data_IF_868472563692
#
_entry.id   IF_868472563692
#
_cell.length_a   1.000
_cell.length_b   1.000
_cell.length_c   1.000
_cell.angle_alpha   90.00
_cell.angle_beta   90.00
_cell.angle_gamma   90.00
#
_symmetry.space_group_name_H-M   'P 1'
#
loop_
_entity.id
_entity.type
_entity.pdbx_description
1 polymer ?
#
# COMPACT_ATOMS: atom_id res chain seq x y z
N UNK A 1 10.27 19.08 20.35
CA UNK A 1 10.61 17.98 20.37
C UNK A 1 11.67 17.61 21.35
N UNK A 2 11.97 16.51 22.17
CA UNK A 2 14.02 16.32 22.84
C UNK A 2 14.42 15.82 21.22
N UNK A 3 14.77 16.70 20.95
CA UNK A 3 16.28 16.30 19.97
C UNK A 3 17.30 15.68 20.49
N UNK A 4 17.50 15.30 21.21
CA UNK A 4 18.84 14.37 21.62
C UNK A 4 18.31 12.72 22.09
N UNK A 5 17.03 12.99 22.66
CA UNK A 5 16.39 11.61 22.43
C UNK A 5 16.02 11.12 21.20
N UNK A 6 15.70 11.81 20.54
CA UNK A 6 15.30 11.34 19.02
C UNK A 6 16.37 10.94 18.49
N UNK A 7 17.14 11.77 18.19
CA UNK A 7 18.38 11.38 17.68
C UNK A 7 18.94 9.85 18.01
N UNK A 8 19.28 9.97 18.97
CA UNK A 8 19.15 8.49 19.45
C UNK A 8 18.92 7.01 19.16
N UNK A 9 17.28 7.65 19.32
CA UNK A 9 16.55 6.55 18.48
C UNK A 9 16.37 6.64 17.24
N UNK A 10 16.79 7.57 16.59
CA UNK A 10 16.72 7.46 14.71
C UNK A 10 18.53 6.79 15.27
N UNK A 11 19.60 6.77 15.88
CA UNK A 11 20.34 5.99 15.77
C UNK A 11 20.36 4.37 16.11
N UNK A 12 19.70 4.02 16.90
CA UNK A 12 19.32 2.97 17.51
C UNK A 12 18.58 1.93 16.03
N UNK A 13 17.77 2.84 15.41
CA UNK A 13 16.90 2.06 14.81
C UNK A 13 17.43 2.17 13.26
N UNK A 14 19.02 2.22 13.44
CA UNK A 14 20.25 2.20 12.03
C UNK A 14 19.61 3.41 10.91
N UNK A 15 19.06 4.66 11.47
CA UNK A 15 18.69 5.62 10.63
C UNK A 15 20.25 5.86 9.62
N UNK A 16 20.13 6.26 8.40
CA UNK A 16 21.37 6.98 8.03
C UNK A 16 21.97 8.25 8.45
N UNK A 17 22.88 8.35 8.66
CA UNK A 17 23.70 10.03 9.88
C UNK A 17 23.16 10.96 9.09
N UNK A 18 22.90 11.34 7.69
CA UNK A 18 22.63 12.38 6.85
C UNK A 18 21.12 12.46 6.80
N UNK A 19 20.17 11.21 6.62
CA UNK A 19 18.63 11.14 6.60
C UNK A 19 18.41 11.85 8.21
N UNK A 20 19.32 11.47 9.71
CA UNK A 20 19.10 12.12 10.65
C UNK A 20 18.88 13.55 10.65
N UNK A 21 19.80 14.31 10.24
CA UNK A 21 19.86 16.03 10.16
C UNK A 21 18.63 16.13 9.56
N UNK A 22 18.35 15.77 8.30
CA UNK A 22 16.77 15.66 7.44
C UNK A 22 15.84 16.08 8.25
N UNK A 23 15.51 15.30 8.96
CA UNK A 23 14.47 14.28 9.80
C UNK A 23 14.27 15.23 10.85
N UNK A 24 15.37 15.70 11.74
CA UNK A 24 15.37 16.55 12.67
C UNK A 24 14.65 18.14 12.02
N UNK A 25 15.11 18.70 11.13
CA UNK A 25 15.16 19.33 10.17
C UNK A 25 13.38 19.45 10.11
N UNK A 26 12.78 18.37 9.55
CA UNK A 26 11.37 18.20 9.32
C UNK A 26 10.57 18.01 10.38
N UNK A 27 11.15 17.86 11.67
CA UNK A 27 9.99 17.29 12.89
C UNK A 27 10.01 19.14 13.40
N UNK A 28 11.52 19.72 13.06
CA UNK A 28 11.24 20.85 13.65
C UNK A 28 10.69 22.09 12.80
N UNK A 29 10.95 21.86 11.38
CA UNK A 29 9.95 23.36 11.07
C UNK A 29 8.29 22.81 11.35
N UNK A 30 7.85 21.37 11.02
CA UNK A 30 6.43 20.93 11.50
C UNK A 30 6.04 21.74 12.44
N UNK A 31 6.73 21.21 14.09
CA UNK A 31 6.44 21.82 15.02
C UNK A 31 6.41 23.49 14.67
N UNK A 32 7.16 24.38 13.87
CA UNK A 32 7.02 26.27 13.53
C UNK A 32 5.73 26.00 13.09
N UNK A 33 5.30 25.08 12.22
CA UNK A 33 3.52 25.09 11.64
C UNK A 33 2.91 24.94 12.68
N UNK A 34 2.86 23.54 13.69
CA UNK A 34 2.19 23.70 14.33
C UNK A 34 1.95 24.87 15.61
N UNK A 35 2.95 25.63 16.08
CA UNK A 35 3.30 26.87 16.49
C UNK A 35 2.44 27.85 16.50
N UNK A 36 2.22 28.31 14.80
CA UNK A 36 0.88 28.70 14.57
C UNK A 36 0.00 29.14 14.86
N UNK A 37 -0.44 27.90 15.05
CA UNK A 37 -1.85 27.34 15.84
C UNK A 37 -2.26 27.07 16.99
N UNK A 38 -1.16 27.52 17.81
CA UNK A 38 -1.12 27.05 19.34
C UNK A 38 -0.88 26.04 19.69
N UNK A 39 -0.43 25.07 18.82
CA UNK A 39 -0.28 23.34 18.90
C UNK A 39 0.90 23.22 18.94
N UNK A 40 1.34 21.78 19.40
CA UNK A 40 2.45 21.39 19.45
C UNK A 40 2.50 19.92 19.11
N UNK A 41 3.93 19.26 19.33
CA UNK A 41 3.77 17.66 18.69
C UNK A 41 2.81 16.55 19.76
N UNK A 42 2.70 17.13 20.65
CA UNK A 42 2.41 16.65 21.31
C UNK A 42 0.57 16.69 21.96
N UNK A 43 0.32 17.86 21.10
CA UNK A 43 -1.30 18.44 21.13
C UNK A 43 -1.80 18.39 20.09
N UNK A 44 -1.47 18.41 18.96
CA UNK A 44 -1.80 18.43 17.46
C UNK A 44 -2.48 16.96 17.23
N UNK A 45 -3.02 17.12 16.60
CA UNK A 45 -4.27 16.08 15.84
C UNK A 45 -3.44 15.79 14.69
N UNK A 46 -3.54 14.48 14.14
CA UNK A 46 -3.29 14.07 13.28
C UNK A 46 -3.39 14.55 11.50
N UNK A 47 -5.04 15.44 11.67
CA UNK A 47 -4.92 15.91 10.43
C UNK A 47 -4.07 16.88 10.31
N UNK A 48 -3.71 17.77 11.23
CA UNK A 48 -2.51 18.59 10.72
C UNK A 48 -1.26 18.11 9.74
N UNK A 49 -1.03 16.95 9.81
CA UNK A 49 0.38 16.06 9.05
C UNK A 49 -0.24 16.41 7.55
N UNK A 50 -1.46 16.31 7.14
CA UNK A 50 -2.21 16.55 5.87
C UNK A 50 -2.23 18.19 5.23
N UNK A 51 -2.51 18.80 6.49
CA UNK A 51 -2.46 20.27 6.25
C UNK A 51 -1.00 20.51 5.87
N UNK A 52 0.11 20.47 6.31
CA UNK A 52 1.26 20.38 6.40
C UNK A 52 1.85 19.80 5.19
N UNK A 53 1.46 18.27 4.80
CA UNK A 53 2.00 18.05 3.51
C UNK A 53 0.96 18.81 1.88
N UNK A 54 0.07 19.34 2.84
CA UNK A 54 -0.58 20.21 1.04
C UNK A 54 0.61 21.42 1.24
N UNK A 55 0.96 21.71 2.70
CA UNK A 55 2.23 23.50 2.10
C UNK A 55 3.31 23.40 1.36
N UNK A 56 3.64 21.49 2.12
CA UNK A 56 5.28 21.63 1.49
C UNK A 56 4.93 20.79 -0.16
N UNK A 57 3.93 20.59 -0.52
CA UNK A 57 3.93 20.43 -1.84
C UNK A 57 3.98 21.77 -3.03
N UNK A 58 3.52 22.71 -1.82
CA UNK A 58 3.12 24.27 -3.08
C UNK A 58 4.86 24.79 -2.93
N UNK A 59 5.57 24.33 -1.77
CA UNK A 59 6.95 24.86 -1.37
C UNK A 59 8.15 24.19 -2.34
N UNK A 60 8.14 22.82 -1.97
CA UNK A 60 9.05 21.98 -2.48
C UNK A 60 8.38 20.82 -2.18
N UNK A 61 8.19 19.78 -3.41
CA UNK A 61 7.71 18.78 -3.37
C UNK A 61 8.10 17.51 -2.76
N UNK A 62 9.53 17.86 -3.41
CA UNK A 62 10.68 16.66 -3.08
C UNK A 62 10.99 16.43 -1.60
N UNK A 63 10.29 17.23 -0.77
CA UNK A 63 10.57 16.93 0.69
C UNK A 63 9.27 16.59 1.52
N UNK A 64 8.20 16.50 0.99
CA UNK A 64 7.13 15.81 1.47
C UNK A 64 7.42 14.27 1.93
N UNK A 65 8.05 13.80 0.88
CA UNK A 65 8.64 12.26 1.44
C UNK A 65 9.54 12.07 2.68
N UNK A 66 10.54 13.20 2.80
CA UNK A 66 11.14 13.00 3.70
C UNK A 66 10.48 13.88 5.12
N UNK A 67 9.84 14.38 4.69
CA UNK A 67 8.46 14.78 5.92
C UNK A 67 7.75 14.00 6.51
N UNK A 68 7.29 12.78 5.95
CA UNK A 68 6.29 12.17 5.92
C UNK A 68 7.45 10.72 6.69
N UNK A 69 8.60 10.36 6.59
CA UNK A 69 9.57 9.39 6.80
C UNK A 69 9.65 9.91 8.25
N UNK A 70 9.87 11.66 8.33
CA UNK A 70 10.47 11.88 9.66
C UNK A 70 9.44 11.64 10.88
N UNK A 71 7.98 12.27 10.21
CA UNK A 71 6.97 12.14 11.43
C UNK A 71 6.33 10.41 11.89
N UNK A 72 6.71 9.49 10.38
CA UNK A 72 6.66 8.30 11.19
C UNK A 72 7.52 7.86 12.02
N UNK A 73 9.11 8.02 11.85
CA UNK A 73 9.82 8.15 13.29
C UNK A 73 9.91 8.30 14.63
N UNK A 74 9.59 9.85 14.30
CA UNK A 74 8.82 10.57 15.71
C UNK A 74 7.82 10.52 16.36
N UNK A 75 7.33 9.42 15.21
CA UNK A 75 5.64 8.92 16.02
C UNK A 75 5.85 7.37 16.56
N UNK A 76 6.66 6.66 15.95
CA UNK A 76 7.59 5.25 16.81
C UNK A 76 8.16 5.94 18.14
N UNK A 77 8.94 6.99 18.46
CA UNK A 77 9.44 7.21 19.20
C UNK A 77 8.58 7.74 20.30
N UNK A 78 8.00 8.73 19.76
CA UNK A 78 6.82 9.22 20.80
C UNK A 78 5.34 8.21 21.26
N UNK A 79 5.04 7.23 20.34
CA UNK A 79 3.86 6.23 20.49
C UNK A 79 2.89 6.75 20.27
N UNK A 80 3.23 7.97 19.29
CA UNK A 80 1.67 8.85 18.88
C UNK A 80 1.59 7.61 17.52
N UNK A 81 0.93 6.59 17.32
CA UNK A 81 0.85 5.78 16.83
C UNK A 81 -0.37 6.19 15.30
N UNK A 82 -1.40 6.89 15.66
CA UNK A 82 -2.23 7.71 14.86
C UNK A 82 -1.49 8.55 14.06
N UNK A 83 -0.47 8.94 14.32
CA UNK A 83 0.42 9.78 12.82
C UNK A 83 1.19 8.74 11.79
N UNK A 84 1.30 7.90 12.51
CA UNK A 84 1.57 6.85 11.14
C UNK A 84 0.27 6.67 10.48
N UNK A 85 -0.50 6.49 10.77
CA UNK A 85 -1.83 5.61 9.85
C UNK A 85 -1.79 7.07 9.12
N UNK A 86 -1.85 7.72 9.39
CA UNK A 86 -2.09 9.89 8.54
C UNK A 86 -1.04 9.41 7.32
N UNK A 87 0.51 9.52 7.74
CA UNK A 87 1.21 9.74 6.94
C UNK A 87 1.44 8.83 6.15
N UNK A 88 0.83 7.43 6.58
CA UNK A 88 1.14 6.00 5.42
C UNK A 88 -0.34 6.26 4.38
N UNK A 89 -1.38 6.66 5.03
CA UNK A 89 -2.44 7.57 4.06
C UNK A 89 -1.58 8.45 2.27
N UNK A 90 -0.32 9.15 3.35
CA UNK A 90 -0.02 10.18 1.74
C UNK A 90 1.15 9.39 1.49
N UNK A 91 1.54 8.31 2.06
CA UNK A 91 2.88 7.92 1.54
C UNK A 91 2.11 6.70 0.82
N UNK A 92 1.62 5.48 0.98
CA UNK A 92 0.98 4.69 -0.24
C UNK A 92 0.37 5.28 -1.47
N UNK A 93 0.54 6.32 -2.12
CA UNK A 93 0.61 7.68 -3.34
C UNK A 93 1.61 7.90 -3.58
N UNK A 94 3.00 7.25 -3.86
CA UNK A 94 3.90 7.32 -3.70
C UNK A 94 4.33 7.00 -5.41
N UNK A 95 5.26 7.58 -6.36
CA UNK A 95 5.19 7.09 -7.36
C UNK A 95 4.58 6.75 -8.57
N UNK A 96 3.08 5.89 -8.07
CA UNK A 96 2.05 4.81 -8.56
C UNK A 96 2.02 5.49 -10.10
N UNK A 97 1.34 6.86 -10.44
CA UNK A 97 1.27 7.38 -11.71
C UNK A 97 2.34 8.14 -12.52
N UNK A 98 3.65 8.03 -11.61
CA UNK A 98 4.99 8.31 -12.26
C UNK A 98 5.32 7.35 -13.12
N UNK A 99 5.18 6.40 -12.40
CA UNK A 99 5.59 4.95 -12.91
C UNK A 99 5.18 4.49 -14.25
N UNK A 100 3.62 4.49 -14.09
CA UNK A 100 2.65 4.49 -15.14
C UNK A 100 2.79 5.79 -16.66
N UNK A 101 2.78 6.96 -15.59
CA UNK A 101 3.55 7.55 -17.00
C UNK A 101 4.82 7.39 -17.62
N UNK A 102 5.97 7.20 -17.20
CA UNK A 102 7.24 6.31 -17.67
C UNK A 102 7.33 5.18 -18.27
N UNK A 103 6.42 4.14 -17.91
CA UNK A 103 6.00 2.69 -18.77
C UNK A 103 5.26 2.97 -19.56
N UNK A 104 4.50 3.97 -19.61
CA UNK A 104 3.52 3.80 -20.87
C UNK A 104 4.45 4.52 -22.32
N UNK A 105 5.19 5.51 -21.69
CA UNK A 105 6.39 5.65 -22.88
C UNK A 105 7.19 4.89 -23.08
N UNK A 106 8.18 4.27 -22.23
CA UNK A 106 9.16 3.07 -22.35
C UNK A 106 8.36 2.04 -23.47
N UNK A 107 7.21 1.28 -23.20
CA UNK A 107 6.48 1.17 -23.85
C UNK A 107 5.97 1.11 -25.11
N UNK A 108 5.33 2.18 -25.47
CA UNK A 108 4.33 2.73 -26.23
C UNK A 108 4.80 3.82 -26.89
N UNK A 109 5.78 4.22 -26.14
CA UNK A 109 6.47 5.66 -26.90
C UNK A 109 6.10 7.22 -26.34
N UNK A 110 6.61 7.98 -26.17
CA UNK A 110 6.41 9.36 -25.95
C UNK A 110 5.08 10.21 -26.24
N UNK A 111 5.22 9.81 -27.77
CA UNK A 111 3.93 10.84 -28.66
C UNK A 111 2.77 9.95 -27.50
N UNK A 112 2.76 8.71 -27.32
CA UNK A 112 1.21 8.22 -26.96
C UNK A 112 0.94 8.63 -25.61
N UNK A 113 2.82 8.21 -25.27
CA UNK A 113 2.37 9.33 -23.19
C UNK A 113 1.55 10.59 -23.02
N UNK A 114 2.50 11.48 -24.12
CA UNK A 114 2.08 12.99 -24.34
C UNK A 114 0.47 12.77 -24.44
N UNK A 115 -0.06 12.37 -25.48
CA UNK A 115 -1.02 12.17 -25.78
C UNK A 115 -2.04 11.80 -24.73
N UNK A 116 -1.41 10.36 -24.06
CA UNK A 116 -2.89 10.16 -22.70
C UNK A 116 -2.61 10.89 -21.51
N UNK A 117 -1.88 11.93 -21.73
CA UNK A 117 -1.62 12.50 -20.18
C UNK A 117 -2.07 14.20 -20.66
N UNK A 118 -2.11 14.18 -21.92
CA UNK A 118 -2.39 15.70 -22.29
C UNK A 118 -3.44 16.22 -21.58
N UNK A 119 -2.80 17.76 -20.94
CA UNK A 119 -3.78 18.70 -19.91
C UNK A 119 -3.52 18.17 -18.83
N UNK A 120 -2.80 16.99 -18.21
CA UNK A 120 -2.92 16.27 -16.84
C UNK A 120 -1.47 16.70 -16.03
N UNK A 121 -1.64 17.25 -15.08
CA UNK A 121 -0.40 16.74 -13.96
C UNK A 121 -0.19 15.45 -13.41
N UNK A 122 0.64 15.00 -12.97
CA UNK A 122 0.74 14.02 -11.80
C UNK A 122 0.42 14.29 -10.89
N UNK A 123 -0.68 14.11 -10.00
CA UNK A 123 -0.64 14.87 -8.62
C UNK A 123 0.89 14.19 -7.62
N UNK A 124 1.00 15.41 -7.53
CA UNK A 124 2.47 14.93 -6.38
C UNK A 124 2.01 14.17 -4.95
N UNK A 125 3.17 13.65 -4.57
CA UNK A 125 3.00 13.20 -3.26
C UNK A 125 2.57 14.41 -2.30
N UNK A 126 1.97 14.11 -1.40
CA UNK A 126 1.22 14.87 -0.45
C UNK A 126 -0.17 15.38 -0.90
N UNK A 127 -0.70 15.77 -2.08
CA UNK A 127 -1.96 15.71 -2.51
C UNK A 127 -3.03 14.91 -1.68
N UNK A 128 -4.07 15.78 -1.25
CA UNK A 128 -5.09 15.36 -0.35
C UNK A 128 -5.60 13.29 -1.00
N UNK A 129 -5.47 12.43 -0.63
CA UNK A 129 -6.32 11.32 -1.47
C UNK A 129 -7.61 11.15 -2.33
N UNK A 130 -8.59 12.42 -1.96
CA UNK A 130 -9.83 12.55 -2.43
C UNK A 130 -10.19 13.15 -3.61
N UNK A 131 -8.71 14.01 -4.01
CA UNK A 131 -8.13 14.38 -5.22
C UNK A 131 -7.68 13.89 -6.32
N UNK A 132 -6.99 12.40 -5.76
CA UNK A 132 -6.54 11.71 -6.87
C UNK A 132 -7.67 10.65 -7.89
N UNK A 133 -8.46 10.50 -7.36
CA UNK A 133 -9.38 9.71 -7.92
C UNK A 133 -10.09 10.24 -9.38
N UNK A 134 -9.96 11.55 -9.75
CA UNK A 134 -10.53 12.22 -11.08
C UNK A 134 -9.25 12.19 -12.08
N UNK A 135 -8.37 11.87 -11.32
CA UNK A 135 -6.75 11.89 -12.49
C UNK A 135 -6.88 10.40 -12.71
N UNK A 136 -7.04 9.52 -11.47
CA UNK A 136 -7.04 8.00 -11.82
C UNK A 136 -8.37 7.60 -13.21
N UNK A 137 -9.25 7.93 -13.13
CA UNK A 137 -10.45 7.86 -13.70
C UNK A 137 -10.49 8.84 -15.45
N UNK A 138 -9.08 9.85 -15.70
CA UNK A 138 -9.50 10.47 -17.22
C UNK A 138 -8.03 9.48 -17.50
N UNK A 139 -7.14 9.67 -16.48
CA UNK A 139 -6.13 8.62 -17.46
C UNK A 139 -6.34 7.22 -17.85
N UNK A 140 -7.18 5.75 -17.17
CA UNK A 140 -7.04 4.52 -17.42
C UNK A 140 -7.81 5.17 -18.18
N UNK A 141 -9.32 5.78 -18.52
CA UNK A 141 -10.29 6.11 -19.60
C UNK A 141 -8.99 6.23 -21.25
N UNK A 142 -8.46 7.09 -20.97
CA UNK A 142 -7.51 7.07 -22.20
C UNK A 142 -6.47 6.12 -22.66
N UNK A 143 -6.01 5.46 -21.82
CA UNK A 143 -5.30 4.30 -21.89
C UNK A 143 -6.19 3.47 -22.37
N UNK A 144 -7.17 2.64 -22.01
CA UNK A 144 -8.03 2.28 -22.75
C UNK A 144 -8.73 2.52 -23.91
N UNK A 145 -8.67 3.41 -24.23
CA UNK A 145 -9.07 3.98 -25.61
C UNK A 145 -8.24 3.90 -26.59
N UNK A 146 -6.68 4.12 -25.89
CA UNK A 146 -5.74 4.44 -26.82
C UNK A 146 -5.11 2.89 -27.46
N UNK A 147 -5.27 1.98 -26.12
CA UNK A 147 -4.21 0.79 -26.29
C UNK A 147 -5.20 0.08 -26.32
N UNK A 148 -6.47 -0.06 -25.76
CA UNK A 148 -7.45 -1.47 -25.48
C UNK A 148 -6.97 -1.75 -24.39
N UNK A 149 -8.14 -2.67 -23.85
CA UNK A 149 -8.07 -3.43 -22.43
C UNK A 149 -6.94 -3.98 -22.41
N UNK A 150 -6.28 -4.88 -23.24
CA UNK A 150 -5.75 -5.74 -23.07
C UNK A 150 -3.85 -5.20 -22.57
N UNK A 151 -3.52 -4.52 -23.56
CA UNK A 151 -1.79 -3.15 -23.40
C UNK A 151 -2.43 -2.18 -21.86
N UNK A 152 -3.87 -1.77 -21.74
CA UNK A 152 -3.68 -1.18 -20.18
C UNK A 152 -4.01 -2.65 -19.03
N UNK A 153 -4.38 -3.47 -19.11
CA UNK A 153 -4.01 -4.73 -18.54
C UNK A 153 -2.66 -4.75 -17.96
N UNK A 154 -1.52 -4.70 -19.39
CA UNK A 154 -0.36 -5.76 -19.00
C UNK A 154 0.28 -4.14 -18.53
N UNK A 155 0.24 -3.03 -18.67
CA UNK A 155 0.57 -1.54 -17.92
C UNK A 155 0.48 -2.03 -17.00
N UNK A 156 -0.61 -2.36 -15.88
CA UNK A 156 -1.12 -2.12 -14.74
C UNK A 156 -0.33 -3.74 -14.16
N UNK A 157 -0.41 -4.59 -14.63
CA UNK A 157 0.00 -6.14 -13.84
C UNK A 157 1.14 -5.92 -12.99
N UNK A 158 2.51 -5.15 -13.88
CA UNK A 158 3.62 -5.40 -12.76
C UNK A 158 3.86 -4.54 -11.36
N UNK A 159 2.37 -4.44 -11.06
CA UNK A 159 2.40 -3.43 -9.96
C UNK A 159 3.08 -1.76 -10.44
N UNK A 160 2.39 -0.79 -9.73
CA UNK A 160 2.62 0.18 -10.02
C UNK A 160 3.32 0.67 -9.05
N UNK A 161 3.63 0.26 -7.67
CA UNK A 161 4.03 1.00 -6.68
C UNK A 161 5.37 0.55 -5.96
N UNK A 162 5.27 -1.05 -6.47
CA UNK A 162 6.61 -1.99 -6.42
C UNK A 162 6.25 -2.45 -5.22
N UNK A 163 7.14 -3.58 -4.10
CA UNK A 163 6.86 -4.19 -2.96
C UNK A 163 8.09 -4.00 -2.51
N UNK A 164 8.09 -3.87 -0.97
CA UNK A 164 9.50 -3.68 0.13
C UNK A 164 9.84 -5.27 -0.04
N UNK A 165 11.26 -5.19 0.29
CA UNK A 165 11.77 -6.45 0.07
C UNK A 165 11.38 -7.48 0.93
N UNK A 166 11.18 -8.69 0.69
CA UNK A 166 10.90 -10.02 1.32
C UNK A 166 12.24 -11.13 1.25
N UNK A 167 12.09 -11.83 2.04
CA UNK A 167 13.13 -12.83 1.99
C UNK A 167 12.86 -13.95 1.04
N UNK A 168 13.06 -14.10 0.09
CA UNK A 168 12.89 -14.56 -1.21
C UNK A 168 13.31 -15.66 -0.87
N UNK A 169 14.85 -15.79 -0.69
CA UNK A 169 15.32 -16.82 -0.34
C UNK A 169 15.44 -17.98 0.57
N UNK A 170 14.67 -17.14 1.99
CA UNK A 170 14.07 -17.98 3.08
C UNK A 170 12.68 -18.53 2.86
N UNK A 171 11.82 -17.90 1.68
CA UNK A 171 10.39 -18.28 1.16
C UNK A 171 10.49 -19.67 0.51
N UNK A 172 11.93 -19.47 -0.43
CA UNK A 172 12.55 -20.91 -1.16
C UNK A 172 12.56 -21.65 -1.07
N UNK A 173 13.35 -21.88 0.28
CA UNK A 173 13.79 -22.50 1.42
C UNK A 173 12.58 -23.31 1.76
N UNK A 174 12.14 -22.61 2.28
CA UNK A 174 10.82 -23.07 3.01
C UNK A 174 9.44 -23.92 1.64
N UNK A 175 9.38 -23.75 1.08
CA UNK A 175 8.72 -24.10 0.31
C UNK A 175 9.16 -24.91 -0.61
N UNK A 176 10.38 -25.45 -0.70
CA UNK A 176 11.20 -26.84 -0.80
C UNK A 176 10.97 -27.73 0.48
N UNK A 177 10.97 -27.46 1.39
CA UNK A 177 10.65 -27.79 2.59
C UNK A 177 9.32 -28.63 2.71
N UNK A 178 8.44 -27.74 2.50
CA UNK A 178 7.53 -28.15 3.14
C UNK A 178 6.00 -28.61 1.91
N UNK A 179 6.51 -28.50 0.29
CA UNK A 179 5.52 -28.20 -0.21
C UNK A 179 4.76 -27.42 -0.15
N UNK A 180 3.87 -26.70 -1.18
CA UNK A 180 3.16 -25.76 -1.52
C UNK A 180 2.16 -25.39 -0.28
N UNK A 181 1.36 -26.31 0.24
CA UNK A 181 0.31 -26.38 0.52
C UNK A 181 0.61 -26.03 2.39
N UNK A 182 2.26 -26.64 3.01
CA UNK A 182 3.08 -26.44 3.92
C UNK A 182 3.28 -25.40 4.01
N UNK A 183 3.70 -25.11 2.65
CA UNK A 183 4.59 -23.75 2.87
C UNK A 183 3.34 -22.77 3.46
N UNK A 184 2.21 -22.28 2.70
CA UNK A 184 0.93 -21.83 2.47
C UNK A 184 0.54 -21.89 4.38
N UNK A 185 0.11 -22.82 4.80
CA UNK A 185 -0.51 -22.92 6.14
C UNK A 185 0.94 -22.37 6.86
N UNK A 186 2.01 -22.51 7.04
CA UNK A 186 3.16 -21.86 8.07
C UNK A 186 3.13 -20.70 7.98
N UNK A 187 3.16 -19.85 6.68
CA UNK A 187 3.23 -18.37 6.08
C UNK A 187 1.58 -17.66 6.92
N UNK A 188 0.89 -18.47 7.11
CA UNK A 188 -0.23 -18.15 7.85
C UNK A 188 -0.68 -18.06 8.85
N UNK A 189 0.43 -19.23 9.43
CA UNK A 189 0.46 -19.28 11.32
C UNK A 189 1.42 -18.46 11.56
N UNK A 190 2.54 -17.95 10.74
CA UNK A 190 3.49 -16.76 11.06
C UNK A 190 2.40 -15.36 11.06
N UNK A 191 1.33 -15.46 10.36
CA UNK A 191 0.79 -13.82 10.43
C UNK A 191 0.18 -14.22 11.65
N UNK A 192 -0.77 -14.55 11.72
CA UNK A 192 -1.41 -14.66 13.17
C UNK A 192 -0.64 -14.52 14.65
N UNK A 193 0.58 -15.25 14.33
CA UNK A 193 1.92 -15.05 15.77
C UNK A 193 2.11 -13.62 15.46
N UNK A 194 2.50 -13.12 14.42
CA UNK A 194 3.17 -12.13 14.52
C UNK A 194 1.81 -10.71 14.66
N UNK A 195 0.40 -11.01 14.42
CA UNK A 195 -0.63 -10.49 14.71
C UNK A 195 -0.94 -10.31 16.54
N UNK A 196 -0.75 -11.55 17.26
CA UNK A 196 -1.06 -11.70 18.02
C UNK A 196 0.24 -10.76 19.02
N UNK A 197 1.12 -10.66 18.73
CA UNK A 197 2.45 -10.20 18.86
C UNK A 197 2.14 -8.56 19.13
N UNK A 198 1.96 -8.40 18.04
CA UNK A 198 1.75 -6.97 17.92
C UNK A 198 0.24 -6.45 18.98
N UNK A 199 -0.78 -7.29 18.84
CA UNK A 199 -1.62 -6.90 20.30
C UNK A 199 -1.42 -6.82 21.60
N UNK A 200 -0.50 -7.74 21.71
CA UNK A 200 0.31 -7.81 23.35
C UNK A 200 0.94 -6.58 23.75
N UNK A 201 2.05 -6.21 22.43
CA UNK A 201 2.87 -5.21 22.81
C UNK A 201 2.24 -3.94 22.38
N UNK A 202 1.30 -4.08 21.99
CA UNK A 202 0.35 -2.63 21.78
C UNK A 202 1.14 -1.87 20.55
N UNK A 203 1.62 -2.71 19.96
CA UNK A 203 2.41 -1.84 18.57
C UNK A 203 1.49 -2.10 16.96
N UNK A 204 1.88 -1.36 16.53
CA UNK A 204 1.25 -1.68 14.80
C UNK A 204 1.52 -2.77 13.98
N UNK A 205 0.67 -3.48 12.95
CA UNK A 205 1.03 -4.33 11.94
C UNK A 205 0.94 -3.11 11.01
N UNK A 206 2.16 -3.13 9.95
CA UNK A 206 2.04 -1.81 9.34
C UNK A 206 1.35 -0.75 9.76
N UNK A 207 0.41 -0.36 9.65
CA UNK A 207 -0.37 1.20 10.02
C UNK A 207 -1.72 1.37 11.12
N UNK A 208 -1.46 -0.33 11.33
CA UNK A 208 -2.95 -0.59 12.03
C UNK A 208 -2.55 -1.27 13.92
N UNK A 209 -3.37 -1.06 14.34
CA UNK A 209 -3.79 -1.59 15.83
C UNK A 209 -3.94 -2.84 15.32
N UNK A 210 -4.02 -3.89 16.17
CA UNK A 210 -4.16 -4.83 16.28
C UNK A 210 -5.31 -5.37 17.37
N UNK A 211 -6.58 -5.61 17.53
CA UNK A 211 -6.83 -6.55 18.48
C UNK A 211 -7.61 -7.95 18.01
N UNK A 212 -7.95 -8.10 19.18
CA UNK A 212 -8.05 -10.06 19.53
C UNK A 212 -9.73 -9.95 18.20
N UNK A 213 -10.42 -9.44 17.71
CA UNK A 213 -11.14 -9.76 16.74
C UNK A 213 -10.67 -9.55 14.91
N UNK A 214 -9.82 -8.90 15.34
CA UNK A 214 -8.72 -8.81 14.16
C UNK A 214 -8.06 -10.05 14.01
N UNK A 215 -7.45 -10.51 15.04
CA UNK A 215 -6.71 -11.49 15.32
C UNK A 215 -7.78 -12.92 14.84
N UNK A 216 -9.01 -13.03 15.33
CA UNK A 216 -9.69 -14.14 15.20
C UNK A 216 -10.19 -14.03 13.77
N UNK A 217 -10.50 -12.89 13.13
CA UNK A 217 -10.74 -12.94 12.05
C UNK A 217 -9.72 -13.06 10.60
N UNK A 218 -8.67 -13.01 10.91
CA UNK A 218 -7.53 -13.47 10.02
C UNK A 218 -7.14 -15.40 10.50
N UNK A 219 -7.42 -15.76 11.54
CA UNK A 219 -7.58 -17.09 12.14
C UNK A 219 -8.28 -18.03 11.36
N UNK A 220 -9.59 -17.30 11.08
CA UNK A 220 -10.50 -17.83 10.46
C UNK A 220 -10.45 -17.91 8.75
N UNK A 221 -9.74 -16.73 8.41
CA UNK A 221 -9.63 -16.51 6.73
C UNK A 221 -8.16 -17.60 6.40
N UNK A 222 -8.14 -18.49 5.72
CA UNK A 222 -7.09 -19.11 5.96
C UNK A 222 -6.59 -18.76 4.18
N UNK A 223 -7.37 -17.96 3.34
CA UNK A 223 -6.80 -17.38 2.48
C UNK A 223 -6.21 -15.61 2.49
N UNK A 224 -5.95 -14.96 4.04
CA UNK A 224 -5.08 -13.97 3.89
C UNK A 224 -3.91 -14.50 4.76
N UNK A 225 -2.87 -13.73 4.17
CA UNK A 225 -1.26 -14.16 4.42
C UNK A 225 -1.12 -14.68 2.94
N UNK A 226 -0.24 -15.17 2.37
CA UNK A 226 0.04 -15.99 0.87
C UNK A 226 -1.06 -16.90 0.13
N UNK A 227 -2.34 -17.11 1.07
CA UNK A 227 -3.61 -18.01 0.28
C UNK A 227 -3.47 -19.21 0.30
N UNK A 228 -4.79 -20.25 -0.26
CA UNK A 228 -5.18 -21.85 0.50
C UNK A 228 -5.34 -21.89 -1.28
N UNK A 229 -4.58 -23.16 -1.76
CA UNK A 229 -4.43 -23.64 -2.57
C UNK A 229 -5.42 -24.69 -3.12
N UNK A 230 -6.28 -24.43 -4.19
CA UNK A 230 -7.09 -25.02 -4.50
C UNK A 230 -6.85 -26.05 -6.09
N UNK A 231 -6.45 -27.17 -6.09
CA UNK A 231 -5.94 -27.69 -7.60
C UNK A 231 -4.48 -27.29 -7.80
N UNK A 232 -4.52 -26.35 -8.99
CA UNK A 232 -3.28 -25.26 -9.58
C UNK A 232 -3.78 -23.68 -9.23
N UNK A 233 -4.17 -23.68 -8.11
CA UNK A 233 -4.75 -22.38 -8.11
C UNK A 233 -4.65 -21.92 -6.94
N UNK A 234 -3.50 -20.42 -6.20
CA UNK A 234 -3.81 -20.09 -4.79
C UNK A 234 -4.59 -19.06 -5.04
N UNK A 235 -5.25 -19.05 -3.68
CA UNK A 235 -6.23 -17.94 -4.17
C UNK A 235 -5.89 -17.40 -2.53
N UNK A 236 -5.57 -16.04 -2.71
CA UNK A 236 -5.04 -14.71 -1.62
C UNK A 236 -6.57 -13.85 -1.63
N UNK A 237 -6.20 -13.01 -0.09
CA UNK A 237 -7.46 -12.48 -0.13
C UNK A 237 -6.18 -11.19 0.54
N UNK A 238 -6.60 -9.99 0.82
CA UNK A 238 -6.08 -9.27 1.37
C UNK A 238 -6.43 -8.91 2.53
N UNK A 239 -5.58 -8.75 3.79
CA UNK A 239 -6.58 -8.10 4.72
C UNK A 239 -7.15 -6.37 5.05
N UNK A 240 -8.26 -5.69 5.16
CA UNK A 240 -8.24 -4.77 4.57
C UNK A 240 -7.31 -3.84 5.86
N UNK A 241 -7.34 -2.63 4.41
CA UNK A 241 -6.41 -1.61 4.99
C UNK A 241 -6.67 -0.61 6.36
N UNK A 242 -7.39 -0.85 6.93
CA UNK A 242 -8.16 -0.11 7.80
C UNK A 242 -8.97 -1.33 8.93
N UNK A 243 -8.37 -2.53 9.58
CA UNK A 243 -9.11 -3.70 9.68
C UNK A 243 -10.20 -3.55 10.58
N UNK A 244 -9.93 -2.68 11.89
CA UNK A 244 -10.98 -2.18 12.72
C UNK A 244 -12.08 -1.81 12.05
N UNK A 245 -12.00 -0.33 11.52
CA UNK A 245 -13.04 0.37 10.23
C UNK A 245 -13.96 -0.39 9.46
N UNK A 246 -13.54 -1.15 9.54
CA UNK A 246 -13.85 -2.63 7.91
C UNK A 246 -14.78 -3.13 8.67
N UNK A 247 -14.57 -3.52 9.95
CA UNK A 247 -15.43 -4.20 10.36
C UNK A 247 -16.34 -3.45 11.46
N UNK A 248 -16.08 -2.49 12.20
CA UNK A 248 -17.13 -1.40 12.50
C UNK A 248 -18.37 -1.24 11.50
N UNK A 249 -17.30 -0.71 10.19
CA UNK A 249 -18.25 -0.13 9.13
C UNK A 249 -19.89 -0.47 8.95
N UNK A 250 -20.82 0.00 9.23
CA UNK A 250 -22.45 0.00 8.52
C UNK A 250 -22.49 0.47 6.95
N UNK A 251 -21.76 1.36 6.77
CA UNK A 251 -22.27 1.84 5.38
C UNK A 251 -21.41 1.16 4.29
N UNK A 252 -21.94 0.60 3.24
CA UNK A 252 -20.99 0.01 2.53
C UNK A 252 -19.88 0.89 1.13
N UNK A 253 -19.67 2.41 1.07
CA UNK A 253 -19.34 3.24 0.93
C UNK A 253 -17.78 3.20 1.97
N UNK A 254 -18.34 3.20 3.18
CA UNK A 254 -16.76 3.03 4.16
C UNK A 254 -16.33 1.91 4.44
N UNK A 255 -17.24 1.14 3.98
CA UNK A 255 -16.54 -0.25 4.05
C UNK A 255 -15.87 -0.75 3.16
N UNK A 256 -16.23 -0.22 2.23
CA UNK A 256 -15.02 -0.32 1.14
C UNK A 256 -14.00 0.36 1.11
N UNK A 257 -14.05 2.15 1.32
CA UNK A 257 -13.13 2.52 1.32
C UNK A 257 -11.93 2.00 2.64
N UNK A 258 -12.56 1.28 4.04
CA UNK A 258 -11.54 0.88 4.61
C UNK A 258 -11.05 -0.24 4.45
N UNK A 259 -11.15 -1.57 3.13
CA UNK A 259 -10.74 -2.24 2.57
C UNK A 259 -9.88 -2.00 1.86
N UNK A 260 -10.23 -0.84 0.84
CA UNK A 260 -8.96 -0.49 -0.46
C UNK A 260 -7.68 0.32 0.44
N UNK A 261 -6.31 -0.05 0.20
CA UNK A 261 -4.93 0.29 0.05
C UNK A 261 -4.88 2.29 -0.95
N UNK A 262 -5.13 1.31 -2.11
CA UNK A 262 -4.78 2.77 -2.98
C UNK A 262 -5.13 4.15 -2.71
N UNK A 263 -4.58 4.43 -2.72
CA UNK A 263 -5.04 6.11 -2.40
C UNK A 263 -5.52 6.99 -4.04
N UNK A 264 -5.14 6.21 -4.75
CA UNK A 264 -5.87 6.73 -6.30
C UNK A 264 -7.10 6.66 -7.12
N UNK A 265 -7.70 5.75 -5.57
CA UNK A 265 -9.33 5.29 -6.02
C UNK A 265 -9.80 5.40 -4.69
N UNK A 266 -9.15 4.96 -3.26
CA UNK A 266 -10.18 5.26 -2.56
C UNK A 266 -11.37 6.08 -2.02
N UNK A 267 -10.78 7.71 -2.70
CA UNK A 267 -11.61 8.43 -1.90
C UNK A 267 -12.69 8.33 -3.25
N UNK A 268 -13.11 7.65 -4.16
CA UNK A 268 -13.80 7.43 -5.28
C UNK A 268 -14.75 6.20 -4.57
N UNK A 269 -14.27 5.27 -3.60
CA UNK A 269 -14.98 4.23 -2.98
C UNK A 269 -15.90 4.94 -2.14
N UNK A 270 -15.06 5.80 -1.14
CA UNK A 270 -16.23 6.68 -0.04
C UNK A 270 -17.16 7.83 -0.95
N UNK A 271 -17.02 8.44 -2.07
CA UNK A 271 -17.88 9.17 -2.23
C UNK A 271 -18.77 8.31 -3.20
N UNK A 272 -18.60 6.98 -3.65
CA UNK A 272 -19.62 6.47 -4.82
C UNK A 272 -19.25 6.26 -5.88
N UNK A 273 -18.58 7.04 -6.24
CA UNK A 273 -18.21 6.84 -7.65
C UNK A 273 -17.19 6.18 -8.06
N UNK A 274 -16.96 5.27 -7.58
CA UNK A 274 -15.73 3.92 -7.97
C UNK A 274 -15.98 3.47 -9.27
N UNK A 275 -17.50 3.39 -9.14
CA UNK A 275 -18.15 2.66 -10.44
C UNK A 275 -17.71 3.37 -12.37
N UNK A 276 -16.50 4.60 -11.85
CA UNK A 276 -16.23 5.35 -12.92
C UNK A 276 -14.73 4.98 -13.15
N UNK A 277 -14.45 4.37 -12.50
CA UNK A 277 -12.81 3.53 -12.55
C UNK A 277 -13.11 2.19 -13.01
N UNK A 278 -12.37 1.53 -14.07
CA UNK A 278 -12.50 0.53 -14.13
C UNK A 278 -12.10 -0.60 -13.63
N UNK A 279 -12.57 -1.74 -13.30
CA UNK A 279 -12.08 -2.79 -12.46
C UNK A 279 -10.39 -3.21 -12.68
N UNK A 280 -10.38 -2.87 -14.03
CA UNK A 280 -8.90 -3.31 -14.36
C UNK A 280 -7.89 -2.84 -13.78
N UNK A 281 -7.94 -1.42 -13.26
CA UNK A 281 -7.39 -0.40 -12.05
C UNK A 281 -6.51 -1.64 -11.24
N UNK A 282 -7.27 -2.58 -10.39
CA UNK A 282 -6.87 -3.79 -9.86
C UNK A 282 -6.18 -4.58 -10.18
N UNK A 283 -5.48 -4.78 -11.34
CA UNK A 283 -4.96 -5.30 -11.93
C UNK A 283 -3.40 -4.47 -11.56
N UNK A 284 -3.07 -3.75 -11.47
CA UNK A 284 -2.08 -3.22 -10.00
C UNK A 284 -1.57 -3.92 -8.66
N UNK A 285 -3.01 -4.62 -8.01
CA UNK A 285 -2.73 -4.67 -7.00
C UNK A 285 -2.73 -6.04 -6.82
N UNK A 286 -2.85 -7.10 -7.83
CA UNK A 286 -3.27 -8.43 -8.28
C UNK A 286 -1.42 -8.57 -8.49
N UNK A 287 -0.42 -7.25 -9.30
CA UNK A 287 0.86 -7.25 -10.05
C UNK A 287 1.67 -6.95 -8.12
N UNK A 288 1.16 -6.52 -7.25
CA UNK A 288 1.93 -6.89 -6.13
C UNK A 288 2.08 -8.23 -5.32
N UNK A 289 1.32 -9.26 -6.04
CA UNK A 289 1.38 -10.54 -5.66
C UNK A 289 2.42 -11.30 -6.74
N UNK A 290 1.70 -10.63 -7.42
CA UNK A 290 3.00 -11.37 -8.93
C UNK A 290 4.32 -11.17 -8.83
N UNK A 291 4.74 -9.98 -8.57
CA UNK A 291 6.21 -9.55 -7.94
C UNK A 291 6.75 -10.68 -7.11
N UNK A 292 6.27 -11.17 -6.16
CA UNK A 292 6.50 -11.78 -5.40
C UNK A 292 6.72 -13.20 -6.05
N UNK A 293 5.62 -14.01 -6.35
CA UNK A 293 5.37 -15.37 -6.93
C UNK A 293 6.33 -15.76 -8.15
N UNK A 294 6.56 -13.92 -9.31
CA UNK A 294 7.56 -14.52 -9.98
C UNK A 294 8.41 -14.81 -9.76
N UNK A 295 9.30 -13.98 -8.72
CA UNK A 295 10.93 -14.43 -7.68
C UNK A 295 10.82 -15.50 -7.36
N UNK A 296 9.37 -16.09 -6.41
CA UNK A 296 9.78 -17.06 -5.96
C UNK A 296 10.09 -18.30 -6.84
N UNK A 297 9.16 -18.81 -7.97
CA UNK A 297 9.65 -19.18 -8.88
C UNK A 297 10.11 -19.31 -10.17
N UNK A 298 11.26 -18.00 -10.11
CA UNK A 298 12.10 -17.56 -11.28
C UNK A 298 11.09 -17.59 -12.58
N UNK A 299 10.30 -17.27 -12.54
CA UNK A 299 9.76 -17.65 -13.98
C UNK A 299 8.09 -16.49 -13.71
N UNK A 300 7.21 -16.46 -14.81
CA UNK A 300 6.28 -15.30 -15.16
C UNK A 300 5.13 -16.02 -14.49
N UNK A 301 4.37 -15.56 -13.48
CA UNK A 301 3.49 -16.08 -12.43
C UNK A 301 1.97 -15.06 -12.85
N UNK A 302 0.95 -15.46 -13.86
CA UNK A 302 -0.64 -15.20 -13.89
C UNK A 302 -1.10 -14.91 -12.60
N UNK A 303 -1.27 -13.77 -12.37
CA UNK A 303 -2.22 -13.46 -11.09
C UNK A 303 -3.31 -12.55 -11.71
N UNK A 304 -4.75 -13.29 -11.70
CA UNK A 304 -5.81 -12.28 -11.81
C UNK A 304 -6.74 -11.79 -10.48
N UNK A 305 -7.42 -10.26 -10.64
CA UNK A 305 -8.13 -10.17 -9.20
C UNK A 305 -9.36 -10.33 -9.87
N UNK A 306 -9.90 -11.29 -8.78
CA UNK A 306 -11.50 -12.26 -9.18
C UNK A 306 -12.59 -11.49 -8.09
N UNK A 307 -11.95 -10.75 -6.60
CA UNK A 307 -12.79 -9.31 -6.23
C UNK A 307 -11.60 -8.36 -6.01
N UNK A 308 -12.75 -7.10 -5.87
CA UNK A 308 -11.79 -6.02 -5.40
C UNK A 308 -12.89 -4.75 -5.31
N UNK A 309 -12.17 -3.63 -3.91
CA UNK A 309 -13.21 -3.13 -3.62
C UNK A 309 -13.94 -2.27 -4.82
N UNK A 310 -13.29 -2.25 -5.95
CA UNK A 310 -14.38 -1.49 -7.00
C UNK A 310 -15.31 -2.78 -7.81
N UNK A 311 -15.11 -3.65 -7.69
CA UNK A 311 -15.81 -4.49 -8.49
C UNK A 311 -16.50 -5.96 -7.58
N UNK A 312 -16.25 -6.24 -6.50
CA UNK A 312 -17.33 -7.05 -5.20
C UNK A 312 -17.74 -5.86 -4.04
N UNK A 313 -18.59 -6.79 -2.66
CA UNK A 313 -18.83 -5.74 -1.76
C UNK A 313 -17.72 -5.33 -0.88
N UNK A 314 -17.23 -7.07 -0.14
CA UNK A 314 -16.45 -6.56 0.69
C UNK A 314 -15.05 -7.52 0.98
N UNK A 315 -14.34 -7.85 -0.37
CA UNK A 315 -13.52 -8.26 -0.27
C UNK A 315 -12.72 -8.50 -1.50
N UNK A 316 -10.65 -8.04 -1.25
CA UNK A 316 -10.22 -8.06 -2.42
C UNK A 316 -9.32 -9.73 -2.29
N UNK A 317 -9.96 -10.13 -3.44
CA UNK A 317 -8.76 -11.95 -3.74
C UNK A 317 -8.51 -11.95 -4.89
N UNK A 318 -7.35 -12.36 -5.43
CA UNK A 318 -6.77 -12.87 -6.12
C UNK A 318 -6.43 -14.12 -6.69
N UNK A 319 -6.31 -14.69 -7.48
CA UNK A 319 -6.09 -16.37 -8.48
C UNK A 319 -4.42 -16.25 -8.92
N UNK A 320 -4.09 -16.62 -7.99
CA UNK A 320 -2.52 -16.81 -8.73
C UNK A 320 -2.00 -18.46 -9.33
N UNK A 321 -2.20 -18.57 -10.53
CA UNK A 321 -2.27 -20.01 -11.37
C UNK A 321 -0.92 -20.09 -10.91
N UNK A 322 -0.50 -21.52 -10.92
CA UNK A 322 0.60 -22.01 -10.99
C UNK A 322 0.59 -23.24 -11.97
N UNK A 323 1.94 -22.71 -12.71
CA UNK A 323 1.94 -23.94 -14.01
C UNK A 323 2.28 -25.43 -13.68
N UNK A 324 1.87 -26.66 -14.47
CA UNK A 324 1.83 -27.85 -13.85
C UNK A 324 3.25 -28.22 -13.63
N UNK A 325 4.17 -28.04 -14.26
CA UNK A 325 5.88 -28.03 -13.65
C UNK A 325 6.22 -27.48 -12.14
N UNK A 326 5.47 -26.39 -12.05
CA UNK A 326 5.45 -26.12 -10.91
C UNK A 326 5.13 -26.88 -9.34
N UNK A 327 3.54 -27.14 -9.67
CA UNK A 327 2.31 -28.40 -9.07
C UNK A 327 3.06 -29.39 -8.67
N UNK A 328 3.85 -29.95 -9.42
CA UNK A 328 4.33 -31.42 -9.89
C UNK A 328 5.65 -31.32 -8.94
N UNK A 329 6.59 -30.13 -8.80
CA UNK A 329 8.27 -30.01 -8.24
C UNK A 329 7.74 -30.10 -6.73
N UNK A 330 6.44 -29.19 -6.21
CA UNK A 330 6.32 -29.28 -4.66
C UNK A 330 5.24 -29.68 -4.38
N UNK A 331 5.62 -31.00 -4.02
CA UNK A 331 4.06 -32.08 -3.44
C UNK A 331 4.14 -31.62 -2.09
#
# INVERSE_FOLDING_TARGET
>A
MNEVEFKNYLQENKVERQLIAEFIVQINNYEDFLSKANLSLETSLPEKIIEYADILVLQDKDDVLNFLRAIMNYANYSKRYEFITKAIDISESYNAMDNLYSRVAEIHGESIRNEIFKDLIVPPLGVHPEKKPEFTKVVIKRLEKKLGTVNTIDLLSPCLHGRPPDDIEGDKKLLKELGIDGFLEKKHKDLVTRLEKHRDEGTLEFAQKIDEEIVQYVRENKTIAQGLREGNIIYVSKLPYQTREFLDAKDDKMKKFYLCYCPWIRGALKNGTGKEITKDFCQCSAGWYKLYWDQIFEQPIKVEPIKSALNSDFECKFAIYLPKEITNSYK
#
